data_IF_022715031989
#
_entry.id   IF_022715031989
#
_cell.length_a   1.000
_cell.length_b   1.000
_cell.length_c   1.000
_cell.angle_alpha   90.00
_cell.angle_beta   90.00
_cell.angle_gamma   90.00
#
_symmetry.space_group_name_H-M   'P 1'
#
loop_
_entity.id
_entity.type
_entity.pdbx_description
1 polymer ?
#
# COMPACT_ATOMS: atom_id res chain seq x y z
N UNK A 1 11.13 -6.38 5.41
CA UNK A 1 10.54 -5.74 5.17
C UNK A 1 12.05 -4.55 4.96
N UNK A 2 11.84 -3.57 4.20
CA UNK A 2 13.47 -2.88 3.69
C UNK A 2 12.91 -1.19 4.09
N UNK A 3 13.59 -0.44 4.28
CA UNK A 3 13.59 1.02 4.08
C UNK A 3 14.10 1.71 2.67
N UNK A 4 13.98 1.88 1.87
CA UNK A 4 14.87 2.49 0.99
C UNK A 4 14.58 3.62 1.01
N UNK A 5 15.97 4.89 0.92
CA UNK A 5 16.35 6.53 0.83
C UNK A 5 16.89 7.11 -0.69
N UNK A 6 15.41 7.61 -1.32
CA UNK A 6 15.77 7.75 -2.46
C UNK A 6 15.76 9.55 -2.83
N UNK A 7 16.31 10.09 -4.07
CA UNK A 7 16.14 11.43 -3.78
C UNK A 7 15.75 11.89 -5.42
N UNK A 8 14.94 12.86 -5.14
CA UNK A 8 13.61 12.92 -5.84
C UNK A 8 14.45 14.30 -6.83
N UNK A 9 14.03 14.71 -8.50
CA UNK A 9 14.58 15.08 -9.55
C UNK A 9 15.06 16.75 -8.84
N UNK A 10 13.80 17.17 -7.83
CA UNK A 10 14.14 18.50 -7.09
C UNK A 10 15.35 18.31 -6.04
N UNK A 11 15.97 17.57 -5.97
CA UNK A 11 16.46 17.13 -4.95
C UNK A 11 16.17 16.97 -3.10
N UNK A 12 14.95 16.59 -3.21
CA UNK A 12 14.56 15.92 -1.96
C UNK A 12 14.59 14.76 -1.86
N UNK A 13 14.70 14.43 -0.86
CA UNK A 13 14.60 12.81 -0.50
C UNK A 13 13.46 12.20 0.40
N UNK A 14 13.01 11.34 -0.67
CA UNK A 14 12.05 10.03 0.08
C UNK A 14 12.18 8.58 0.53
N UNK A 15 11.66 8.07 1.57
CA UNK A 15 11.78 7.00 2.31
C UNK A 15 10.87 6.28 1.55
N UNK A 16 11.05 5.46 0.84
CA UNK A 16 10.19 4.31 0.75
C UNK A 16 10.09 2.85 1.20
N UNK A 17 9.18 2.42 1.47
CA UNK A 17 9.00 0.82 2.28
C UNK A 17 8.93 -0.06 1.56
N UNK A 18 9.85 -0.99 1.47
CA UNK A 18 9.64 -2.38 0.59
C UNK A 18 9.85 -3.60 1.01
N UNK A 19 8.96 -4.60 0.62
CA UNK A 19 9.22 -6.25 1.28
C UNK A 19 10.60 -6.53 0.70
N UNK A 20 10.49 -7.89 1.23
CA UNK A 20 12.03 -8.37 1.21
C UNK A 20 12.87 -8.34 -0.30
N UNK A 21 11.71 -8.72 -1.19
CA UNK A 21 11.96 -9.01 -2.19
C UNK A 21 11.92 -7.40 -3.25
N UNK A 22 12.05 -6.41 -2.69
CA UNK A 22 11.70 -4.81 -3.06
C UNK A 22 10.94 -4.51 -3.89
N UNK A 23 9.64 -4.64 -3.54
CA UNK A 23 8.42 -4.61 -4.13
C UNK A 23 8.31 -3.58 -3.40
N UNK A 24 7.42 -2.41 -3.60
CA UNK A 24 7.15 -1.36 -2.97
C UNK A 24 5.49 -1.49 -2.63
N UNK A 25 5.55 -1.05 -1.26
CA UNK A 25 4.10 -1.00 -0.66
C UNK A 25 3.14 0.42 -0.93
N UNK A 26 2.04 0.27 -1.14
CA UNK A 26 1.27 0.39 -1.25
C UNK A 26 0.18 0.82 -0.11
N UNK A 27 -0.62 1.57 -0.42
CA UNK A 27 -2.31 1.45 0.61
C UNK A 27 -3.37 0.79 -0.24
N UNK A 28 -3.87 -0.03 0.75
CA UNK A 28 -5.13 -0.91 0.54
C UNK A 28 -5.90 -0.40 1.97
N UNK A 29 -7.25 -0.78 0.82
CA UNK A 29 -8.62 -0.40 1.57
C UNK A 29 -8.92 -1.73 2.61
N UNK A 30 -9.31 -1.89 3.97
CA UNK A 30 -9.54 -3.21 4.45
C UNK A 30 -10.71 -3.44 3.30
N UNK A 31 -11.83 -2.51 3.27
CA UNK A 31 -13.24 -2.81 2.78
C UNK A 31 -13.16 -1.86 1.72
N UNK A 32 -13.22 -2.94 0.60
CA UNK A 32 -13.07 -1.80 -1.15
C UNK A 32 -13.87 -0.36 -1.25
N UNK A 33 -12.89 0.69 -2.05
CA UNK A 33 -13.63 1.63 -1.76
C UNK A 33 -15.02 1.31 -2.78
N UNK A 34 -15.08 0.51 -4.01
CA UNK A 34 -16.15 -0.10 -4.48
C UNK A 34 -17.17 -0.72 -3.75
N UNK A 35 -17.07 -1.07 -2.52
CA UNK A 35 -18.09 -1.44 -1.50
C UNK A 35 -18.02 -0.49 0.07
N UNK A 36 -17.52 0.68 -0.30
CA UNK A 36 -18.22 1.49 0.77
C UNK A 36 -17.11 2.12 1.42
N UNK A 37 -15.88 1.42 1.20
CA UNK A 37 -14.79 1.57 2.15
C UNK A 37 -14.52 3.03 2.53
N UNK A 38 -14.03 3.43 2.93
CA UNK A 38 -13.29 4.94 3.38
C UNK A 38 -12.05 5.37 3.47
N UNK A 39 -11.89 6.51 3.24
CA UNK A 39 -9.93 6.87 3.49
C UNK A 39 -10.00 7.12 5.07
N UNK A 40 -10.91 6.80 5.75
CA UNK A 40 -10.10 6.86 7.14
C UNK A 40 -9.19 5.62 7.88
N UNK A 41 -8.26 5.81 8.73
CA UNK A 41 -6.89 5.33 9.10
C UNK A 41 -7.45 3.97 9.26
N UNK A 42 -8.32 3.77 10.07
CA UNK A 42 -9.43 2.72 10.26
C UNK A 42 -9.68 1.70 9.19
N UNK A 43 -9.32 2.22 8.07
CA UNK A 43 -9.88 1.17 6.99
C UNK A 43 -8.63 0.86 5.71
N UNK A 44 -7.59 1.73 6.33
CA UNK A 44 -6.15 1.49 5.27
C UNK A 44 -5.08 0.80 6.18
N UNK A 45 -4.95 -0.23 5.19
CA UNK A 45 -3.68 -0.92 5.79
C UNK A 45 -2.67 -0.90 4.83
N UNK A 46 -1.03 -0.88 5.18
CA UNK A 46 0.12 -0.97 3.68
C UNK A 46 -0.20 -2.68 3.26
N UNK A 47 -0.09 -2.80 1.82
CA UNK A 47 -0.15 -3.86 1.52
C UNK A 47 1.05 -3.43 -0.01
N UNK A 48 1.73 -5.06 -0.12
CA UNK A 48 2.41 -4.75 -1.81
C UNK A 48 1.67 -4.60 -2.86
N UNK A 49 2.08 -3.84 -3.47
CA UNK A 49 1.54 -3.80 -5.01
C UNK A 49 0.74 -5.13 -5.44
N UNK A 50 1.86 -6.01 -5.86
CA UNK A 50 0.98 -7.59 -6.45
C UNK A 50 -0.11 -8.54 -5.04
N UNK A 51 0.25 -8.00 -4.05
CA UNK A 51 -0.91 -8.47 -3.15
C UNK A 51 -2.13 -7.88 -3.18
N UNK A 52 -2.25 -6.48 -3.32
CA UNK A 52 -3.01 -4.94 -3.28
C UNK A 52 -3.99 -5.81 -4.79
N UNK A 53 -3.28 -5.77 -5.82
CA UNK A 53 -3.54 -6.06 -7.23
C UNK A 53 -4.77 -7.09 -7.24
N UNK A 54 -4.19 -8.31 -6.47
CA UNK A 54 -4.63 -9.59 -6.37
C UNK A 54 -6.13 -9.75 -5.74
N UNK A 55 -6.09 -8.88 -4.36
CA UNK A 55 -6.81 -8.72 -3.20
C UNK A 55 -8.19 -7.47 -3.64
N UNK A 56 -7.96 -6.95 -5.22
CA UNK A 56 -8.85 -6.00 -5.81
C UNK A 56 -9.72 -5.86 -4.90
N UNK A 57 -11.52 -6.03 -5.02
CA UNK A 57 -12.42 -5.54 -4.69
C UNK A 57 -12.96 -6.66 -3.67
N UNK A 58 -12.21 -7.84 -3.77
CA UNK A 58 -12.18 -8.98 -2.44
C UNK A 58 -11.93 -8.71 -1.07
N UNK A 59 -13.08 -8.55 -0.26
CA UNK A 59 -13.12 -8.59 0.79
C UNK A 59 -13.88 -9.71 1.75
N UNK A 60 -13.27 -10.95 2.08
CA UNK A 60 -13.76 -11.55 2.53
C UNK A 60 -14.26 -11.70 3.70
N UNK A 61 -15.51 -10.87 3.80
CA UNK A 61 -16.30 -10.63 5.47
C UNK A 61 -15.83 -12.12 5.94
N UNK A 62 -15.33 -12.42 6.81
CA UNK A 62 -15.40 -13.61 7.97
C UNK A 62 -16.41 -13.36 8.60
#
# INVERSE_FOLDING_TARGET
>A
MYLIKAQNTAGGFHLDISTEDLEFMTIDHIIPKSKGGNDQIENLQPMCHTCNYKKADKHDAL
#
